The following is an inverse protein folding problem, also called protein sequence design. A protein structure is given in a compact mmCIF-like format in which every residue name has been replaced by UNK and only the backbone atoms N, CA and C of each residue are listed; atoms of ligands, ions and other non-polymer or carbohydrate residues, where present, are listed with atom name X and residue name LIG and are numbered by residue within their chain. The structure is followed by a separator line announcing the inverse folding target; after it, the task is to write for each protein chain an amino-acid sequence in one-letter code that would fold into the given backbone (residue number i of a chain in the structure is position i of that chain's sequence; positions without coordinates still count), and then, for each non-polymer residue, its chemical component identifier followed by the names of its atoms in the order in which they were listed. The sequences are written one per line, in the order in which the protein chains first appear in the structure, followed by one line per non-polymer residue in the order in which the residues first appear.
data_IF_085533793203
#
_entry.id   IF_085533793203
#
_cell.length_a   1.000
_cell.length_b   1.000
_cell.length_c   1.000
_cell.angle_alpha   90.00
_cell.angle_beta   90.00
_cell.angle_gamma   90.00
#
_symmetry.space_group_name_H-M   'P 1'
#
loop_
_entity.id
_entity.type
_entity.pdbx_description
1 polymer ?
#
# COMPACT_ATOMS: atom_id res chain seq x y z
N UNK A 1 4.56 -32.51 -3.03
CA UNK A 1 5.62 -31.51 -3.76
C UNK A 1 5.50 -30.31 -2.83
N UNK A 2 6.44 -29.98 -2.65
CA UNK A 2 6.07 -27.81 -1.16
C UNK A 2 6.21 -27.31 -2.66
N UNK A 3 5.58 -26.59 -2.47
CA UNK A 3 5.11 -25.02 -3.03
C UNK A 3 6.17 -24.26 -2.77
N UNK A 4 7.14 -23.41 -3.53
CA UNK A 4 8.29 -22.53 -3.43
C UNK A 4 7.58 -21.28 -3.70
N UNK A 5 7.91 -20.10 -3.34
CA UNK A 5 7.74 -18.85 -3.90
C UNK A 5 8.90 -18.46 -4.90
N UNK A 6 8.22 -18.47 -6.19
CA UNK A 6 9.22 -17.70 -7.33
C UNK A 6 9.20 -16.53 -7.95
N UNK A 7 10.67 -16.00 -7.62
CA UNK A 7 11.02 -14.79 -7.34
C UNK A 7 10.45 -13.73 -8.86
N UNK A 8 9.76 -13.11 -8.80
CA UNK A 8 9.02 -11.97 -10.31
C UNK A 8 9.34 -10.89 -10.22
N UNK A 9 10.21 -10.73 -11.50
CA UNK A 9 10.96 -9.65 -11.49
C UNK A 9 10.19 -8.13 -12.15
N UNK A 10 8.91 -8.39 -12.26
CA UNK A 10 8.04 -7.30 -12.84
C UNK A 10 7.50 -6.77 -11.45
N UNK A 11 6.97 -7.75 -10.48
CA UNK A 11 6.76 -6.87 -9.18
C UNK A 11 7.96 -5.77 -8.32
N UNK A 12 8.99 -6.42 -9.14
CA UNK A 12 10.30 -5.34 -8.37
C UNK A 12 10.51 -4.16 -9.46
N UNK A 13 10.49 -4.84 -10.60
CA UNK A 13 9.92 -3.51 -11.45
C UNK A 13 8.64 -2.22 -11.37
N UNK A 14 8.26 -2.89 -10.90
CA UNK A 14 6.38 -2.09 -10.42
C UNK A 14 7.18 -1.65 -8.90
N UNK A 15 7.66 -1.96 -8.31
CA UNK A 15 8.08 -1.24 -7.15
C UNK A 15 9.37 -0.20 -7.04
N UNK A 16 10.07 -0.53 -8.22
CA UNK A 16 11.05 0.66 -8.45
C UNK A 16 10.23 1.90 -9.24
N UNK A 17 9.41 1.39 -10.39
CA UNK A 17 8.64 2.72 -10.34
C UNK A 17 7.88 3.51 -9.29
N UNK A 18 7.22 2.92 -8.53
CA UNK A 18 6.10 3.45 -7.37
C UNK A 18 7.12 4.25 -6.88
N UNK A 19 9.01 3.83 -6.06
CA UNK A 19 9.64 4.45 -5.55
C UNK A 19 9.87 5.31 -6.06
N UNK A 20 10.39 5.90 -7.33
CA UNK A 20 10.55 6.69 -8.37
C UNK A 20 9.90 7.97 -8.35
N UNK A 21 8.24 7.43 -8.65
CA UNK A 21 6.97 8.10 -8.55
C UNK A 21 7.46 9.13 -7.17
N UNK A 22 7.46 8.46 -6.33
CA UNK A 22 7.13 8.64 -4.53
C UNK A 22 8.47 9.82 -4.38
N UNK A 23 9.76 9.56 -4.85
CA UNK A 23 11.16 10.18 -4.71
C UNK A 23 10.84 11.41 -5.64
N UNK A 24 10.21 11.59 -7.25
CA UNK A 24 10.22 12.60 -7.90
C UNK A 24 9.31 13.46 -6.91
N UNK A 25 7.90 13.03 -6.99
CA UNK A 25 7.12 13.73 -6.22
C UNK A 25 7.42 14.79 -5.12
N UNK A 26 8.25 14.00 -4.40
CA UNK A 26 9.18 15.14 -2.89
C UNK A 26 10.58 16.03 -3.47
N UNK A 27 11.02 15.88 -4.83
CA UNK A 27 11.82 16.51 -5.29
C UNK A 27 11.29 17.71 -5.90
N UNK A 28 10.62 16.82 -6.58
CA UNK A 28 10.16 18.08 -8.01
C UNK A 28 8.19 18.12 -8.11
N UNK A 29 8.19 18.34 -7.09
CA UNK A 29 6.55 18.61 -6.45
C UNK A 29 5.74 19.07 -7.90
N UNK A 30 6.06 20.02 -8.42
CA UNK A 30 5.52 20.57 -9.53
C UNK A 30 5.39 19.61 -10.77
N UNK A 31 6.42 18.67 -11.13
CA UNK A 31 6.63 18.15 -12.02
C UNK A 31 5.95 16.71 -11.98
N UNK A 32 6.12 16.22 -11.17
CA UNK A 32 5.33 14.86 -10.88
C UNK A 32 4.25 14.97 -9.68
N UNK A 33 3.22 15.84 -10.17
CA UNK A 33 2.25 15.72 -9.08
C UNK A 33 1.53 14.62 -8.38
N UNK A 34 1.39 13.97 -9.22
CA UNK A 34 0.72 12.28 -9.18
C UNK A 34 1.23 11.24 -8.57
N UNK A 35 3.04 11.93 -8.12
CA UNK A 35 3.98 10.52 -7.88
C UNK A 35 3.25 10.33 -6.60
N UNK A 36 3.15 10.67 -5.78
CA UNK A 36 2.08 9.80 -4.70
C UNK A 36 1.17 8.70 -4.71
N UNK A 37 0.64 8.57 -6.46
CA UNK A 37 -0.30 7.66 -6.26
C UNK A 37 1.13 6.19 -6.54
N UNK A 38 2.52 6.27 -6.51
CA UNK A 38 3.25 5.40 -5.97
C UNK A 38 3.13 4.37 -4.92
N UNK A 39 2.05 5.21 -3.80
CA UNK A 39 1.42 4.28 -2.24
C UNK A 39 0.87 3.66 -2.89
N UNK A 40 -0.33 3.67 -3.34
CA UNK A 40 -1.10 2.58 -4.02
C UNK A 40 -0.67 1.29 -4.22
N UNK A 41 0.38 1.59 -5.09
CA UNK A 41 0.81 0.24 -5.97
C UNK A 41 1.81 -0.31 -4.81
N UNK A 42 2.64 0.35 -3.65
CA UNK A 42 3.23 -0.21 -2.62
C UNK A 42 1.69 -1.39 -2.44
N UNK A 43 0.84 -0.70 -1.55
CA UNK A 43 -0.28 -1.48 -1.10
C UNK A 43 -0.45 -2.53 -1.90
N UNK A 44 -1.18 -2.65 -3.26
CA UNK A 44 -1.52 -3.91 -3.63
C UNK A 44 -0.17 -4.74 -4.07
N UNK A 45 0.98 -4.41 -3.95
CA UNK A 45 1.91 -5.28 -4.19
C UNK A 45 2.12 -6.00 -2.60
N UNK A 46 1.95 -5.13 -2.33
CA UNK A 46 2.07 -5.97 -0.14
C UNK A 46 1.01 -6.49 -0.13
N UNK A 47 -0.47 -6.41 -0.32
CA UNK A 47 -1.67 -7.68 -0.78
C UNK A 47 -1.45 -8.87 -1.89
N UNK A 48 -0.87 -8.65 -2.64
CA UNK A 48 -0.05 -9.57 -3.71
C UNK A 48 0.55 -10.54 -2.80
N UNK A 49 1.70 -9.85 -2.61
CA UNK A 49 2.45 -10.36 -1.92
C UNK A 49 2.21 -11.66 -0.54
N UNK A 50 1.45 -10.88 0.64
CA UNK A 50 0.43 -11.08 1.56
C UNK A 50 -0.32 -12.58 0.87
N UNK A 51 -0.70 -12.76 -0.11
CA UNK A 51 -1.58 -13.25 -0.03
C UNK A 51 -1.16 -14.66 -0.79
N UNK A 52 -0.17 -14.44 -1.98
CA UNK A 52 0.48 -15.55 -2.60
C UNK A 52 1.35 -16.32 -1.73
N UNK A 53 2.13 -15.20 -0.46
CA UNK A 53 2.78 -16.34 0.28
C UNK A 53 2.10 -16.94 1.35
N UNK A 54 0.60 -16.71 1.94
CA UNK A 54 -0.49 -17.26 2.52
C UNK A 54 -0.92 -18.08 2.19
N UNK A 55 -1.39 -18.29 0.83
CA UNK A 55 -1.89 -19.60 -0.33
C UNK A 55 -0.42 -20.66 0.00
N UNK A 56 0.67 -20.41 -0.06
CA UNK A 56 1.79 -21.60 -0.16
C UNK A 56 2.07 -21.36 1.24
N UNK A 57 2.35 -20.82 1.94
CA UNK A 57 2.41 -21.08 3.32
C UNK A 57 0.79 -22.66 3.91
N UNK A 58 -0.06 -21.93 3.60
CA UNK A 58 -1.63 -22.72 3.64
C UNK A 58 -1.12 -24.30 3.16
N UNK A 59 -1.26 -24.16 1.88
CA UNK A 59 -1.03 -25.45 1.13
C UNK A 59 0.22 -26.21 1.73
N UNK A 60 0.96 -25.39 2.21
CA UNK A 60 2.68 -26.24 2.72
C UNK A 60 1.92 -27.24 4.39
N UNK A 61 0.97 -26.57 4.89
CA UNK A 61 0.16 -26.78 5.91
C UNK A 61 1.28 -26.13 7.31
N UNK A 62 2.14 -24.75 6.45
CA UNK A 62 2.88 -24.46 7.53
C UNK A 62 2.73 -22.56 7.89
N UNK A 63 1.03 -22.38 7.95
CA UNK A 63 0.66 -21.32 7.95
C UNK A 63 0.33 -21.19 9.59
N UNK A 64 1.30 -20.31 10.41
CA UNK A 64 1.45 -19.88 11.57
C UNK A 64 1.01 -18.21 11.68
N UNK A 65 0.12 -17.89 12.73
CA UNK A 65 -0.23 -16.35 12.50
C UNK A 65 1.29 -16.09 13.67
N UNK A 66 1.60 -16.33 14.52
CA UNK A 66 2.86 -16.17 15.74
C UNK A 66 4.42 -16.04 14.46
N UNK A 67 4.56 -16.75 13.83
CA UNK A 67 5.64 -16.18 13.02
C UNK A 67 5.24 -15.87 11.70
N UNK A 68 4.04 -15.34 11.45
CA UNK A 68 3.88 -14.40 10.45
C UNK A 68 4.24 -12.51 10.66
N UNK A 69 3.42 -12.75 12.39
CA UNK A 69 3.82 -11.62 12.83
C UNK A 69 5.65 -11.08 13.25
N UNK A 70 6.03 -12.31 13.86
CA UNK A 70 7.55 -12.27 13.80
C UNK A 70 8.59 -11.75 13.20
N UNK A 71 8.00 -12.46 11.60
CA UNK A 71 8.74 -12.22 10.57
C UNK A 71 8.41 -11.05 9.77
N UNK A 72 7.06 -10.27 9.85
CA UNK A 72 6.91 -8.88 9.50
C UNK A 72 7.62 -7.92 10.43
N UNK A 73 7.49 -8.43 11.63
CA UNK A 73 8.10 -7.30 12.69
C UNK A 73 9.66 -7.52 12.64
N UNK A 74 10.11 -8.86 12.38
CA UNK A 74 11.87 -8.61 12.07
C UNK A 74 12.02 -8.05 11.00
N UNK A 75 11.28 -7.58 10.20
CA UNK A 75 11.78 -7.14 8.55
C UNK A 75 11.32 -5.62 8.77
N UNK A 76 10.67 -5.02 9.30
CA UNK A 76 9.83 -3.40 9.53
C UNK A 76 11.18 -3.08 10.59
N UNK A 77 10.71 -3.33 12.28
CA UNK A 77 11.38 -2.65 13.05
C UNK A 77 12.97 -1.87 13.12
N UNK A 78 13.67 -3.29 12.46
CA UNK A 78 14.88 -2.78 12.98
C UNK A 78 15.38 -1.80 11.36
N UNK A 79 15.20 -1.74 10.60
CA UNK A 79 15.15 -0.58 9.34
C UNK A 79 14.59 0.57 9.44
N UNK A 80 13.47 0.54 10.44
CA UNK A 80 12.47 1.54 11.14
C UNK A 80 13.37 2.79 12.12
N UNK A 81 13.68 1.83 12.67
CA UNK A 81 14.15 2.59 14.07
C UNK A 81 15.62 3.11 13.48
N UNK A 82 16.60 2.68 12.74
CA UNK A 82 17.85 3.04 12.62
C UNK A 82 17.37 4.04 11.66
N UNK A 83 16.56 4.20 11.06
CA UNK A 83 15.82 5.52 9.93
C UNK A 83 15.41 6.40 10.93
N UNK A 84 14.58 6.28 11.66
CA UNK A 84 13.84 7.16 12.98
C UNK A 84 14.79 8.10 13.36
N UNK A 85 16.04 6.80 14.04
CA UNK A 85 16.83 7.59 15.37
C UNK A 85 18.19 8.59 14.46
N UNK A 86 18.35 8.31 13.00
CA UNK A 86 19.61 8.74 12.44
C UNK A 86 18.96 9.56 12.30
N UNK A 87 17.35 10.34 11.92
CA UNK A 87 17.06 11.38 11.28
C UNK A 87 16.70 12.68 12.65
N UNK A 88 16.49 12.06 13.64
CA UNK A 88 16.30 12.56 14.75
C UNK A 88 17.49 13.62 14.67
N UNK A 89 18.98 12.03 15.19
CA UNK A 89 20.47 12.66 15.33
C UNK A 89 20.76 13.76 14.43
N UNK A 90 20.19 13.75 12.86
CA UNK A 90 20.69 14.87 12.11
C UNK A 90 19.85 15.87 12.20
N UNK A 91 18.61 15.92 12.36
CA UNK A 91 17.81 17.16 12.83
C UNK A 91 18.14 18.01 13.86
N UNK A 92 18.37 17.21 14.86
CA UNK A 92 18.70 17.69 16.35
C UNK A 92 20.03 18.77 16.43
N UNK A 93 21.42 18.38 15.37
CA UNK A 93 22.22 18.88 14.97
C UNK A 93 22.38 20.01 14.26
N UNK A 94 21.23 19.86 12.78
CA UNK A 94 21.16 21.09 12.08
C UNK A 94 20.26 21.85 11.73
N UNK A 95 18.70 21.24 12.60
CA UNK A 95 16.74 22.10 12.30
C UNK A 95 16.28 21.06 12.85
N UNK A 96 16.71 22.47 14.49
CA UNK A 96 16.47 21.52 15.68
C UNK A 96 14.48 22.07 15.32
N UNK A 97 14.15 23.20 14.88
CA UNK A 97 13.02 23.40 14.75
C UNK A 97 11.93 22.59 14.47
N UNK A 98 12.25 21.64 13.69
CA UNK A 98 11.41 20.58 12.85
C UNK A 98 11.15 19.35 13.49
N UNK A 99 11.74 19.20 14.34
CA UNK A 99 11.77 18.35 15.86
C UNK A 99 10.58 18.49 16.59
N UNK A 100 9.83 19.94 16.42
CA UNK A 100 8.62 19.95 17.40
C UNK A 100 7.66 19.27 17.26
N UNK A 101 7.35 18.27 18.31
CA UNK A 101 6.11 17.23 17.95
C UNK A 101 6.59 15.97 17.73
N UNK A 102 8.09 15.78 17.11
CA UNK A 102 8.44 15.00 16.80
C UNK A 102 8.64 13.33 17.96
N UNK A 103 8.66 13.91 19.15
CA UNK A 103 8.55 12.97 19.92
C UNK A 103 7.46 11.52 20.34
N UNK A 104 6.03 12.44 20.06
CA UNK A 104 4.45 12.37 19.93
C UNK A 104 4.26 11.38 18.65
N UNK A 105 4.75 11.63 17.43
CA UNK A 105 5.08 11.54 16.31
C UNK A 105 5.51 10.16 16.15
N UNK A 106 7.27 9.82 16.38
CA UNK A 106 8.21 9.09 16.84
C UNK A 106 7.36 8.26 17.07
N UNK A 107 6.82 8.13 18.47
CA UNK A 107 5.55 6.69 19.49
C UNK A 107 4.62 6.51 18.53
N UNK A 108 3.95 7.44 17.47
CA UNK A 108 3.22 7.13 16.63
C UNK A 108 3.08 6.25 15.33
N UNK A 109 4.68 6.47 15.04
CA UNK A 109 5.27 5.37 14.00
C UNK A 109 6.02 4.08 14.91
N UNK A 110 6.55 4.20 15.59
CA UNK A 110 6.65 2.88 16.22
C UNK A 110 5.33 1.64 16.62
N UNK A 111 4.29 2.70 17.27
CA UNK A 111 2.97 1.49 17.50
C UNK A 111 2.13 1.37 16.31
N UNK A 112 2.59 2.33 15.01
CA UNK A 112 2.10 1.85 13.75
C UNK A 112 0.69 2.37 13.37
N UNK A 113 0.21 3.74 14.20
CA UNK A 113 -0.76 4.38 13.98
C UNK A 113 -0.62 5.85 12.95
N UNK A 114 1.19 6.34 12.91
CA UNK A 114 1.03 7.44 12.55
C UNK A 114 0.05 7.97 11.31
N UNK A 115 -0.47 7.40 10.19
CA UNK A 115 -1.88 7.60 9.41
C UNK A 115 -2.44 8.46 10.52
N UNK A 116 -3.23 7.59 11.87
CA UNK A 116 -4.28 8.53 12.50
C UNK A 116 -3.87 9.79 13.00
N UNK A 117 -2.71 9.67 13.20
CA UNK A 117 -1.78 10.88 14.35
C UNK A 117 -1.64 12.03 13.10
N UNK A 118 -1.21 11.63 11.87
CA UNK A 118 -1.16 12.82 10.96
C UNK A 118 -2.71 13.41 10.78
N UNK A 119 -3.79 12.24 10.69
CA UNK A 119 -5.35 12.65 10.64
C UNK A 119 -5.92 14.14 11.64
N UNK A 120 -5.51 13.68 12.75
CA UNK A 120 -6.03 14.35 14.22
C UNK A 120 -5.53 15.46 14.03
N UNK A 121 -4.07 15.99 13.79
CA UNK A 121 -3.47 16.67 14.15
C UNK A 121 -3.31 17.59 12.70
N UNK A 122 -4.36 17.36 11.95
CA UNK A 122 -4.99 18.38 10.51
C UNK A 122 -3.34 18.57 9.84
N UNK A 123 -2.30 18.07 10.03
CA UNK A 123 -1.56 18.16 9.41
C UNK A 123 -1.81 17.71 7.47
N UNK A 124 -2.18 18.77 6.85
CA UNK A 124 -2.76 18.44 5.29
C UNK A 124 -1.22 17.91 4.56
N UNK A 125 -1.31 16.72 4.06
CA UNK A 125 -0.13 16.51 3.15
C UNK A 125 0.14 17.15 1.84
N UNK A 126 -0.97 17.56 1.12
CA UNK A 126 -0.70 18.74 -0.22
C UNK A 126 -0.36 20.07 0.35
N UNK A 127 -0.98 20.50 1.65
CA UNK A 127 -0.22 21.87 1.89
C UNK A 127 0.60 22.58 2.71
N UNK A 128 1.36 21.31 2.93
CA UNK A 128 2.87 21.90 4.07
C UNK A 128 4.09 21.45 3.19
N UNK A 129 4.37 21.40 1.42
CA UNK A 129 5.83 21.25 1.20
C UNK A 129 6.72 21.46 2.23
N UNK A 130 6.69 22.70 2.46
CA UNK A 130 7.37 23.45 3.20
C UNK A 130 8.03 23.62 4.64
N UNK A 131 6.56 22.72 5.60
CA UNK A 131 6.99 23.27 6.83
C UNK A 131 6.82 21.87 7.85
N UNK A 132 6.96 20.62 7.29
CA UNK A 132 6.90 19.27 7.67
C UNK A 132 7.67 18.82 8.49
N UNK A 133 7.05 18.37 9.48
CA UNK A 133 7.70 16.73 10.23
C UNK A 133 8.43 16.04 9.48
N UNK A 134 9.97 15.84 9.76
CA UNK A 134 10.60 14.94 8.16
C UNK A 134 10.29 13.76 8.42
N UNK A 135 9.27 13.17 9.31
CA UNK A 135 8.81 11.77 9.30
C UNK A 135 6.74 11.93 8.86
N UNK A 136 6.34 12.84 7.97
CA UNK A 136 5.09 12.92 7.77
C UNK A 136 4.71 11.65 6.57
N UNK A 137 5.94 11.66 6.01
CA UNK A 137 5.56 10.54 4.80
C UNK A 137 5.48 9.00 5.35
N UNK A 138 5.94 8.66 6.69
CA UNK A 138 5.56 7.33 7.49
C UNK A 138 3.98 7.25 8.15
N UNK A 139 3.09 7.84 7.53
CA UNK A 139 1.65 7.84 7.33
C UNK A 139 1.45 6.28 6.85
N UNK A 140 1.94 6.15 5.20
CA UNK A 140 1.84 5.04 4.38
C UNK A 140 2.04 3.98 5.31
N UNK A 141 3.11 4.05 5.92
CA UNK A 141 3.69 2.36 6.95
C UNK A 141 2.46 2.30 7.81
N UNK A 142 2.00 3.37 8.37
CA UNK A 142 1.08 3.21 9.58
C UNK A 142 -0.03 1.95 8.64
N UNK A 143 -0.75 2.76 7.87
CA UNK A 143 -1.77 2.18 7.03
C UNK A 143 -1.38 0.55 6.99
N UNK A 144 0.30 -0.04 6.32
CA UNK A 144 0.63 -0.82 6.06
C UNK A 144 0.27 -1.65 7.01
N UNK A 145 1.03 -1.10 8.01
CA UNK A 145 1.07 -2.10 9.30
C UNK A 145 -0.13 -2.69 9.74
N UNK A 146 -0.98 -1.47 9.77
CA UNK A 146 -2.76 -2.22 10.40
C UNK A 146 -3.03 -3.06 9.35
N UNK A 147 -3.07 -3.11 7.87
CA UNK A 147 -3.57 -4.12 6.83
C UNK A 147 -2.87 -4.89 6.88
N UNK A 148 -1.29 -5.75 7.37
CA UNK A 148 -1.06 -6.42 7.50
C UNK A 148 -0.98 -7.03 9.13
N UNK A 149 -1.34 -6.32 10.22
CA UNK A 149 -1.99 -6.85 11.23
C UNK A 149 -3.45 -7.64 11.00
N UNK A 150 -4.18 -7.26 10.61
CA UNK A 150 -5.46 -7.37 9.85
C UNK A 150 -5.78 -8.89 9.11
N UNK A 151 -4.16 -8.97 7.94
CA UNK A 151 -4.52 -9.84 7.08
C UNK A 151 -4.91 -11.17 7.81
N UNK A 152 -3.34 -12.07 8.58
CA UNK A 152 -3.99 -13.03 8.82
C UNK A 152 -5.39 -13.46 9.11
N UNK A 153 -5.97 -12.97 9.72
CA UNK A 153 -7.14 -13.15 10.65
C UNK A 153 -8.07 -12.97 9.38
N UNK A 154 -8.15 -12.02 8.48
CA UNK A 154 -9.17 -11.89 6.99
C UNK A 154 -8.79 -13.54 6.21
N UNK A 155 -7.19 -13.64 6.20
CA UNK A 155 -6.89 -14.83 5.44
C UNK A 155 -7.57 -16.44 5.98
N UNK A 156 -7.24 -16.22 7.48
CA UNK A 156 -7.80 -17.73 7.98
C UNK A 156 -9.59 -17.18 7.76
N UNK A 157 -10.39 -16.50 7.91
CA UNK A 157 -11.42 -16.73 8.12
C UNK A 157 -12.01 -17.18 6.63
N UNK A 158 -11.18 -16.82 5.72
CA UNK A 158 -11.44 -16.75 4.11
C UNK A 158 -11.26 -18.15 3.91
N UNK A 159 -10.02 -18.86 4.60
CA UNK A 159 -9.10 -20.57 4.23
C UNK A 159 -10.69 -21.16 4.69
N UNK A 160 -11.06 -20.77 6.33
CA UNK A 160 -11.83 -21.85 6.93
C UNK A 160 -13.25 -21.91 7.14
N UNK A 161 -13.71 -20.98 6.41
CA UNK A 161 -15.28 -20.20 6.35
C UNK A 161 -15.76 -20.17 5.35
N UNK A 162 -14.94 -19.22 4.28
CA UNK A 162 -15.87 -19.29 2.90
C UNK A 162 -15.43 -19.61 1.94
N UNK A 163 -14.25 -19.77 1.86
CA UNK A 163 -13.58 -20.68 0.54
C UNK A 163 -14.64 -22.30 0.57
N UNK A 164 -14.77 -22.97 1.79
CA UNK A 164 -15.04 -23.76 1.94
C UNK A 164 -16.09 -23.98 0.95
N UNK A 165 -17.32 -23.26 1.41
CA UNK A 165 -18.73 -22.48 1.78
C UNK A 165 -18.90 -22.38 -0.07
N UNK A 166 -17.78 -21.48 -0.67
CA UNK A 166 -18.27 -20.50 -1.37
C UNK A 166 -17.47 -21.40 -3.12
N UNK A 167 -16.66 -22.03 -2.65
CA UNK A 167 -15.35 -22.47 -3.54
C UNK A 167 -14.85 -21.36 -4.60
N UNK A 168 -14.99 -21.68 -5.94
CA UNK A 168 -14.37 -20.51 -7.05
C UNK A 168 -14.85 -18.69 -6.41
N UNK A 169 -16.31 -19.05 -5.81
CA UNK A 169 -16.91 -17.70 -5.87
C UNK A 169 -16.60 -16.95 -4.31
N UNK A 170 -15.58 -18.00 -3.54
CA UNK A 170 -15.25 -17.51 -2.47
C UNK A 170 -14.42 -15.90 -2.96
N UNK A 171 -13.93 -15.35 -3.65
CA UNK A 171 -13.06 -14.70 -3.72
C UNK A 171 -13.73 -13.43 -4.01
N UNK A 172 -15.16 -13.60 -4.25
CA UNK A 172 -15.79 -12.10 -4.01
C UNK A 172 -15.94 -11.73 -2.52
N UNK A 173 -15.68 -12.39 -1.44
CA UNK A 173 -15.67 -12.07 -0.02
C UNK A 173 -14.47 -10.21 -0.29
N UNK A 174 -13.06 -10.89 -0.97
CA UNK A 174 -12.10 -9.82 -1.06
C UNK A 174 -12.66 -8.42 -2.11
N UNK A 175 -13.43 -9.04 -2.90
CA UNK A 175 -14.11 -7.92 -4.32
C UNK A 175 -14.78 -7.19 -3.34
N UNK A 176 -15.90 -7.51 -2.55
CA UNK A 176 -16.86 -6.90 -1.98
C UNK A 176 -16.55 -5.65 -0.92
N UNK A 177 -15.22 -6.22 -0.14
CA UNK A 177 -14.46 -5.31 0.99
C UNK A 177 -13.76 -4.60 0.29
N UNK A 178 -13.04 -4.70 -1.21
CA UNK A 178 -12.48 -3.54 -2.49
C UNK A 178 -13.11 -2.82 -2.54
N UNK A 179 -14.55 -3.01 -3.12
CA UNK A 179 -15.70 -2.04 -3.12
C UNK A 179 -15.91 -1.09 -2.58
N UNK A 180 -16.59 -2.21 -0.99
CA UNK A 180 -16.67 -1.14 -0.01
C UNK A 180 -15.59 -0.37 0.66
N UNK A 181 -14.51 -0.53 0.41
CA UNK A 181 -13.22 0.92 1.08
C UNK A 181 -13.47 1.86 -0.09
N UNK A 182 -13.41 1.83 -1.25
CA UNK A 182 -13.48 2.71 -2.81
C UNK A 182 -15.30 3.77 -1.95
N UNK A 183 -15.96 2.54 -1.55
CA UNK A 183 -17.20 3.21 -1.48
C UNK A 183 -17.14 3.94 -0.06
N UNK A 184 -16.45 3.61 0.88
CA UNK A 184 -16.23 4.38 2.02
C UNK A 184 -15.16 5.70 1.59
N UNK A 185 -14.29 5.70 0.78
CA UNK A 185 -13.52 6.47 0.05
C UNK A 185 -14.24 7.81 -0.41
N UNK A 186 -15.27 7.53 -1.78
CA UNK A 186 -16.18 8.57 -2.13
C UNK A 186 -17.35 9.10 -0.92
N UNK A 187 -17.66 8.22 -0.12
CA UNK A 187 -18.84 9.02 0.65
C UNK A 187 -18.07 9.57 1.71
N UNK A 188 -17.15 9.59 2.36
CA UNK A 188 -16.34 10.23 3.22
C UNK A 188 -15.52 11.36 3.03
N UNK A 189 -15.25 11.68 1.81
CA UNK A 189 -15.20 12.69 1.21
C UNK A 189 -15.26 13.82 1.18
N UNK A 190 -14.59 14.65 1.49
CA UNK A 190 -15.09 15.93 2.05
C UNK A 190 -14.15 17.47 1.59
N UNK A 191 -14.06 18.20 0.68
CA UNK A 191 -13.08 18.97 -0.21
C UNK A 191 -12.48 19.88 0.83
N UNK A 192 -13.02 19.98 1.84
CA UNK A 192 -12.41 20.87 3.50
C UNK A 192 -11.81 20.38 4.22
N UNK A 193 -11.65 18.59 3.71
CA UNK A 193 -10.95 17.64 4.84
C UNK A 193 -10.62 16.38 4.21
N UNK A 194 -9.43 16.55 2.74
CA UNK A 194 -9.50 15.42 2.52
C UNK A 194 -8.23 14.37 2.96
N UNK A 195 -7.48 14.84 4.69
CA UNK A 195 -6.76 13.98 5.29
C UNK A 195 -7.39 12.47 5.37
N UNK A 196 -8.80 12.79 5.74
CA UNK A 196 -9.76 11.53 6.39
C UNK A 196 -9.74 10.60 5.36
N UNK A 197 -9.64 11.13 4.08
CA UNK A 197 -9.77 9.95 3.24
C UNK A 197 -8.60 9.28 2.22
N UNK A 198 -7.32 10.40 2.91
CA UNK A 198 -5.70 9.98 2.24
C UNK A 198 -5.36 9.67 3.75
N UNK A 199 -5.67 9.64 4.86
CA UNK A 199 -4.97 9.05 5.61
C UNK A 199 -5.47 7.79 6.47
N UNK A 200 -6.84 7.52 5.50
CA UNK A 200 -7.69 6.22 6.55
C UNK A 200 -7.54 5.44 5.59
N UNK A 201 -7.33 4.23 6.89
CA UNK A 201 -7.02 3.01 6.59
C UNK A 201 -8.08 1.70 6.13
N UNK A 202 -8.78 2.49 5.97
CA UNK A 202 -10.77 1.85 5.45
C UNK A 202 -10.40 2.08 4.25
N UNK A 203 -10.28 3.68 4.12
CA UNK A 203 -10.32 4.04 2.54
C UNK A 203 -9.24 3.94 1.92
N UNK A 204 -8.05 2.93 1.98
CA UNK A 204 -6.90 2.68 1.65
C UNK A 204 -6.99 1.36 1.52
N UNK A 205 -7.97 0.61 2.03
CA UNK A 205 -7.70 -0.76 1.83
C UNK A 205 -8.13 -1.04 0.74
N UNK A 206 -8.69 -0.87 -0.63
CA UNK A 206 -8.80 -1.19 -1.66
C UNK A 206 -7.50 -1.88 -2.14
N UNK A 207 -6.44 -0.77 -2.27
CA UNK A 207 -5.20 -1.54 -3.56
C UNK A 207 -4.73 -2.28 -3.09
N UNK A 208 -4.79 -2.56 -0.79
CA UNK A 208 -3.73 -3.95 -0.99
C UNK A 208 -5.02 -5.23 -1.08
N UNK A 209 -6.22 -4.89 -0.88
CA UNK A 209 -7.56 -5.89 -1.43
C UNK A 209 -7.28 -6.69 -2.80
N UNK A 210 -7.33 -5.25 -3.45
CA UNK A 210 -6.84 -5.77 -4.90
C UNK A 210 -6.05 -6.76 -5.04
N UNK A 211 -4.93 -6.49 -4.28
CA UNK A 211 -3.58 -7.19 -4.50
C UNK A 211 -3.88 -8.47 -4.07
N UNK A 212 -4.44 -8.59 -2.74
CA UNK A 212 -4.70 -10.04 -2.50
C UNK A 212 -5.75 -10.47 -3.42
N UNK A 213 -6.51 -10.33 -4.35
CA UNK A 213 -7.29 -10.73 -5.68
C UNK A 213 -6.56 -11.34 -6.13
N UNK A 214 -5.54 -9.99 -6.86
CA UNK A 214 -4.67 -10.80 -7.88
C UNK A 214 -3.80 -12.15 -7.17
N UNK A 215 -3.24 -11.63 -6.30
CA UNK A 215 -2.22 -12.83 -5.27
C UNK A 215 -2.98 -13.95 -5.54
N UNK A 216 -4.11 -14.16 -5.40
CA UNK A 216 -5.18 -15.52 -5.04
C UNK A 216 -5.48 -16.33 -6.10
N UNK A 217 -5.66 -15.29 -7.45
CA UNK A 217 -6.05 -16.03 -8.94
C UNK A 217 -4.83 -15.73 -9.58
N UNK A 218 -3.86 -15.40 -9.31
CA UNK A 218 -2.63 -15.67 -10.28
C UNK A 218 -2.13 -16.83 -11.25
N UNK A 219 -2.76 -18.53 -10.19
CA UNK A 219 -2.57 -19.78 -10.91
C UNK A 219 -3.43 -19.72 -12.17
N UNK A 220 -4.82 -19.08 -11.52
CA UNK A 220 -5.59 -19.69 -12.56
C UNK A 220 -5.42 -18.94 -13.59
N UNK A 221 -4.88 -17.78 -13.60
CA UNK A 221 -4.54 -16.98 -14.89
C UNK A 221 -3.75 -17.47 -15.70
N UNK A 222 -3.05 -17.95 -14.87
CA UNK A 222 -1.40 -18.91 -15.77
C UNK A 222 -2.23 -20.18 -16.84
N UNK A 223 -2.78 -20.42 -16.22
CA UNK A 223 -3.27 -21.92 -16.66
C UNK A 223 -3.84 -21.25 -17.67
N UNK A 224 -5.01 -20.39 -17.88
CA UNK A 224 -5.88 -19.82 -19.10
C UNK A 224 -4.68 -19.43 -20.08
N UNK A 225 -3.47 -19.47 -19.95
CA UNK A 225 -2.34 -19.15 -21.75
C UNK A 225 -3.22 -17.76 -21.90
N UNK A 226 -2.99 -17.05 -21.27
CA UNK A 226 -4.47 -15.66 -21.68
C UNK A 226 -3.24 -15.16 -22.57
N UNK A 227 -3.17 -14.87 -24.20
CA UNK A 227 -2.78 -14.45 -24.98
C UNK A 227 -2.73 -13.09 -25.19
N UNK A 228 -3.06 -12.27 -24.11
CA UNK A 228 -3.32 -10.42 -23.97
C UNK A 228 -1.76 -10.46 -23.15
N UNK A 229 -1.39 -11.36 -22.45
CA UNK A 229 -0.12 -11.29 -21.73
C UNK A 229 1.36 -11.79 -22.49
N UNK A 230 0.61 -12.59 -23.39
CA UNK A 230 2.09 -13.31 -24.46
C UNK A 230 2.46 -12.70 -25.47
N UNK A 231 4.35 -12.67 -26.08
CA UNK A 231 4.35 -11.86 -26.90
C UNK A 231 4.58 -10.49 -27.22
N UNK A 232 4.15 -9.87 -28.49
CA UNK A 232 4.26 -8.84 -28.32
C UNK A 232 3.14 -7.88 -28.40
N UNK A 233 1.61 -8.62 -27.80
CA UNK A 233 0.82 -7.92 -27.36
C UNK A 233 0.95 -7.81 -26.01
N UNK A 234 1.89 -8.87 -25.22
CA UNK A 234 1.87 -8.28 -23.56
C UNK A 234 2.71 -7.31 -23.41
N UNK A 235 4.24 -7.43 -24.41
CA UNK A 235 4.94 -6.47 -24.49
C UNK A 235 3.88 -4.58 -24.61
N UNK A 236 3.16 -4.26 -25.68
CA UNK A 236 2.18 -3.76 -25.73
C UNK A 236 1.40 -2.80 -25.32
N UNK A 237 0.85 -4.09 -24.08
CA UNK A 237 -0.02 -3.61 -22.99
C UNK A 237 1.42 -3.54 -21.45
N UNK A 238 2.27 -3.62 -21.14
CA UNK A 238 3.43 -3.58 -20.98
C UNK A 238 3.69 -2.02 -20.88
N UNK A 239 4.00 -1.50 -22.29
CA UNK A 239 4.08 -0.14 -22.23
C UNK A 239 3.51 0.71 -22.29
N UNK A 240 1.94 0.54 -22.70
CA UNK A 240 1.08 1.12 -22.48
C UNK A 240 0.91 1.61 -21.24
N UNK A 241 0.74 0.61 -20.73
CA UNK A 241 0.26 0.59 -18.89
C UNK A 241 1.88 1.40 -18.41
N UNK A 242 2.73 1.74 -18.55
CA UNK A 242 3.98 2.64 -18.10
C UNK A 242 3.78 3.65 -18.47
N UNK A 243 3.58 4.04 -19.78
CA UNK A 243 2.92 5.28 -20.03
C UNK A 243 1.75 5.58 -19.75
N UNK A 244 0.96 5.33 -19.17
CA UNK A 244 -0.46 5.45 -18.56
C UNK A 244 0.35 5.89 -17.00
N UNK A 245 0.64 5.22 -16.63
CA UNK A 245 1.45 5.25 -15.01
C UNK A 245 2.06 6.91 -15.14
N UNK A 246 3.16 6.84 -16.35
CA UNK A 246 4.00 7.99 -16.31
C UNK A 246 2.86 9.05 -16.36
N UNK A 247 2.11 9.07 -16.98
CA UNK A 247 1.16 10.07 -17.34
C UNK A 247 0.49 10.78 -16.34
N UNK A 248 -0.10 9.55 -15.60
CA UNK A 248 -0.67 9.79 -13.98
C UNK A 248 0.19 10.28 -13.45
N UNK A 249 1.50 10.02 -12.96
CA UNK A 249 2.50 10.85 -12.38
C UNK A 249 2.88 11.97 -12.75
N UNK A 250 2.40 12.52 -14.05
CA UNK A 250 2.57 14.17 -14.33
C UNK A 250 1.41 14.87 -14.15
N UNK A 251 0.26 14.20 -14.67
CA UNK A 251 -0.84 15.48 -14.56
C UNK A 251 -1.49 15.16 -13.34
N UNK A 252 -1.66 14.23 -12.97
CA UNK A 252 -2.70 14.16 -11.87
C UNK A 252 -1.82 15.23 -10.07
N UNK A 253 -3.21 15.88 -9.63
CA UNK A 253 -2.93 16.12 -8.66
C UNK A 253 -4.40 16.15 -7.76
N UNK A 254 -3.63 15.78 -6.53
CA UNK A 254 -3.53 15.51 -4.98
C UNK A 254 -5.27 15.72 -4.68
N UNK A 255 -5.34 16.43 -4.67
CA UNK A 255 -6.56 17.60 -4.26
C UNK A 255 -7.91 17.05 -5.09
N UNK A 256 -7.72 16.57 -6.02
CA UNK A 256 -9.35 16.42 -7.34
C UNK A 256 -10.16 15.55 -7.03
N UNK A 257 -10.97 16.10 -6.69
CA UNK A 257 -12.37 15.18 -6.42
C UNK A 257 -12.86 14.30 -6.63
N UNK A 258 -12.17 13.92 -8.21
CA UNK A 258 -12.82 12.69 -9.04
C UNK A 258 -11.60 11.40 -8.23
N UNK A 259 -10.62 11.70 -8.03
CA UNK A 259 -9.76 10.48 -7.30
C UNK A 259 -10.52 9.68 -6.38
N UNK A 260 -10.86 10.80 -5.04
CA UNK A 260 -11.50 9.91 -3.95
C UNK A 260 -12.56 9.74 -4.37
N UNK A 261 -13.73 9.75 -5.41
CA UNK A 261 -14.65 8.99 -5.61
C UNK A 261 -14.42 8.37 -7.27
N UNK A 262 -13.37 7.49 -6.49
CA UNK A 262 -13.10 6.27 -7.58
C UNK A 262 -12.37 6.24 -7.61
N UNK A 263 -11.77 7.54 -8.64
CA UNK A 263 -10.83 7.67 -9.64
C UNK A 263 -8.87 7.06 -9.22
N UNK A 264 -8.94 6.83 -7.73
CA UNK A 264 -7.70 5.98 -7.25
C UNK A 264 -7.73 4.70 -7.68
N UNK A 265 -8.97 3.71 -7.47
CA UNK A 265 -8.95 2.19 -7.50
C UNK A 265 -9.04 1.52 -9.29
#
# INVERSE_FOLDING_TARGET
MRTTYTYNEGINFLRAVSILGIVLYHIFPFAMKGGFLGVCFFFLISGYLAAKKGQIDWDNESFHIRKYYIKKGLRIYPALYIMVMAVIAFFTVFHQELLLGAREEAASIFLGYNNWWQMLTQASYFMKITEHSPFTHLWYLGVEMELLVVWPLLFLLYKKWIEPRLGKGAIWFFVLLAVASVFAMGLMYHADNVNRVYYGTDTRAFSFLIGVVLGLKEDDWNKKGNILFQGDNGRALFFASLLVTIALFVLVEGEQAWLYRGGMA
#
